data_IF_154158608822
#
_entry.id   IF_154158608822
#
_cell.length_a   1.000
_cell.length_b   1.000
_cell.length_c   1.000
_cell.angle_alpha   90.00
_cell.angle_beta   90.00
_cell.angle_gamma   90.00
#
_symmetry.space_group_name_H-M   'P 1'
#
loop_
_entity.id
_entity.type
_entity.pdbx_description
1 polymer ?
#
# COMPACT_ATOMS: atom_id res chain seq x y z
N UNK A 1 31.66 -87.59 -2.59
CA UNK A 1 33.16 -87.20 -1.57
C UNK A 1 32.43 -86.70 -0.45
N UNK A 2 33.23 -86.71 0.74
CA UNK A 2 32.46 -86.95 2.65
C UNK A 2 33.16 -85.74 2.83
N UNK A 3 32.49 -85.80 3.79
CA UNK A 3 32.81 -84.92 5.75
C UNK A 3 33.00 -83.13 5.44
N UNK A 4 32.94 -82.56 6.69
CA UNK A 4 31.96 -82.81 7.57
C UNK A 4 31.66 -81.59 8.75
N UNK A 5 30.62 -81.70 9.17
CA UNK A 5 30.07 -80.76 10.51
C UNK A 5 31.25 -79.97 11.72
N UNK A 6 30.72 -78.93 11.61
CA UNK A 6 30.51 -78.61 13.13
C UNK A 6 29.96 -77.34 13.79
N UNK A 7 28.83 -77.37 14.30
CA UNK A 7 28.41 -76.38 15.40
C UNK A 7 28.96 -75.39 16.13
N UNK A 8 28.90 -74.32 16.62
CA UNK A 8 29.50 -73.61 17.82
C UNK A 8 28.36 -73.09 17.76
N UNK A 9 27.80 -72.54 18.30
CA UNK A 9 26.61 -71.32 18.45
C UNK A 9 27.19 -70.92 20.31
N UNK A 10 27.28 -69.08 20.10
CA UNK A 10 27.34 -68.29 21.18
C UNK A 10 26.39 -66.84 20.63
N UNK A 11 25.27 -66.84 21.42
CA UNK A 11 24.42 -65.50 22.01
C UNK A 11 24.96 -65.32 22.41
N UNK A 12 25.19 -63.76 21.91
CA UNK A 12 25.88 -62.18 22.96
C UNK A 12 25.75 -61.21 22.43
N UNK A 13 24.07 -60.41 22.67
CA UNK A 13 24.26 -59.07 22.73
C UNK A 13 25.14 -58.33 22.43
N UNK A 14 24.64 -56.78 21.85
CA UNK A 14 25.55 -55.85 21.67
C UNK A 14 25.81 -54.76 20.50
N UNK A 15 24.85 -53.86 20.06
CA UNK A 15 24.40 -52.85 20.06
C UNK A 15 23.65 -51.94 18.68
N UNK A 16 22.53 -52.30 18.29
CA UNK A 16 21.72 -51.36 17.82
C UNK A 16 22.14 -49.74 17.98
N UNK A 17 22.47 -49.35 17.17
CA UNK A 17 22.82 -47.97 17.42
C UNK A 17 22.12 -47.27 16.53
N UNK A 18 20.98 -46.96 17.80
CA UNK A 18 19.72 -46.26 17.22
C UNK A 18 20.64 -44.94 16.93
N UNK A 19 20.55 -44.57 15.50
CA UNK A 19 20.37 -43.34 14.77
C UNK A 19 19.11 -42.68 15.39
N UNK A 20 19.15 -42.09 16.46
CA UNK A 20 18.29 -40.78 16.82
C UNK A 20 18.99 -39.86 15.94
N UNK A 21 18.35 -40.02 14.64
CA UNK A 21 17.72 -38.31 14.28
C UNK A 21 17.13 -37.66 14.91
N UNK A 22 18.10 -36.44 15.16
CA UNK A 22 17.55 -35.81 15.56
C UNK A 22 17.00 -34.91 14.50
N UNK A 23 15.74 -34.88 14.68
CA UNK A 23 14.70 -34.37 14.23
C UNK A 23 15.03 -32.90 14.71
N UNK A 24 16.14 -31.76 14.12
CA UNK A 24 15.50 -30.54 14.35
C UNK A 24 14.08 -30.58 14.04
N UNK A 25 13.61 -30.03 15.33
CA UNK A 25 12.52 -29.68 15.42
C UNK A 25 12.99 -28.16 15.10
N UNK A 26 12.07 -28.00 13.80
CA UNK A 26 12.18 -26.78 13.08
C UNK A 26 11.74 -25.83 14.08
N UNK A 27 12.74 -24.94 14.21
CA UNK A 27 12.59 -23.86 15.56
C UNK A 27 10.98 -22.99 15.15
N UNK A 28 10.38 -22.36 15.67
CA UNK A 28 8.89 -21.62 15.46
C UNK A 28 9.59 -20.62 14.53
N UNK A 29 9.28 -20.00 13.42
CA UNK A 29 10.19 -18.78 12.96
C UNK A 29 9.42 -17.53 13.80
N UNK A 30 8.66 -17.61 14.92
CA UNK A 30 8.52 -16.27 15.71
C UNK A 30 9.61 -15.97 16.60
N UNK A 31 10.95 -17.22 16.62
CA UNK A 31 12.03 -17.38 17.50
C UNK A 31 11.73 -17.47 18.63
N UNK A 32 12.70 -16.95 19.78
CA UNK A 32 12.99 -16.76 20.84
C UNK A 32 12.19 -15.13 21.47
N UNK A 33 12.36 -15.08 22.98
CA UNK A 33 11.73 -13.55 23.03
C UNK A 33 13.20 -12.93 23.14
N UNK A 34 14.62 -13.41 22.89
CA UNK A 34 16.12 -12.72 22.99
C UNK A 34 16.01 -12.33 21.42
N UNK A 35 15.83 -13.21 20.50
CA UNK A 35 15.63 -12.82 18.85
C UNK A 35 14.88 -11.75 18.67
N UNK A 36 13.54 -11.97 18.94
CA UNK A 36 12.77 -11.05 19.24
C UNK A 36 12.86 -9.53 19.61
N UNK A 37 13.29 -9.37 20.67
CA UNK A 37 14.14 -8.05 21.17
C UNK A 37 15.25 -7.78 20.24
N UNK A 38 16.13 -8.41 19.68
CA UNK A 38 16.93 -7.89 18.75
C UNK A 38 16.40 -7.43 17.32
N UNK A 39 15.82 -8.08 16.63
CA UNK A 39 14.69 -7.61 15.67
C UNK A 39 14.17 -6.71 16.04
N UNK A 40 13.35 -6.44 17.27
CA UNK A 40 13.07 -4.94 17.63
C UNK A 40 14.49 -3.75 17.82
N UNK A 41 14.57 -3.91 18.29
CA UNK A 41 15.96 -3.04 18.75
C UNK A 41 16.79 -2.41 17.19
N UNK A 42 16.62 -3.73 16.17
CA UNK A 42 17.44 -3.71 15.03
C UNK A 42 16.57 -2.66 14.19
N UNK A 43 15.06 -2.92 14.30
CA UNK A 43 14.41 -2.27 13.64
C UNK A 43 14.31 -0.61 14.10
N UNK A 44 14.24 -0.59 15.35
CA UNK A 44 14.37 0.87 15.75
C UNK A 44 15.03 1.80 15.60
N UNK A 45 16.78 0.97 15.36
CA UNK A 45 17.78 1.53 15.42
C UNK A 45 17.89 1.59 13.80
N UNK A 46 17.67 0.98 12.65
CA UNK A 46 17.32 1.37 11.06
C UNK A 46 16.24 2.59 10.79
N UNK A 47 15.47 2.74 11.52
CA UNK A 47 14.13 3.61 11.25
C UNK A 47 15.27 5.03 12.29
N UNK A 48 15.35 4.70 13.19
CA UNK A 48 15.79 5.88 13.67
C UNK A 48 17.53 6.89 12.53
N UNK A 49 17.82 5.93 12.17
CA UNK A 49 18.96 6.11 11.09
C UNK A 49 18.62 6.52 9.08
N UNK A 50 17.59 6.34 9.48
CA UNK A 50 16.96 6.72 8.36
C UNK A 50 16.41 8.52 7.74
N UNK A 51 15.80 8.85 9.24
CA UNK A 51 15.82 10.79 9.12
C UNK A 51 14.64 10.71 8.27
N UNK A 52 13.43 9.97 7.88
CA UNK A 52 12.70 10.07 7.03
C UNK A 52 11.20 10.13 7.79
N UNK A 53 11.37 11.44 8.12
CA UNK A 53 10.36 12.23 9.15
C UNK A 53 10.05 13.21 8.64
N UNK A 54 8.93 13.59 8.50
CA UNK A 54 7.98 14.73 8.28
C UNK A 54 7.68 15.78 10.11
N UNK A 55 8.57 16.72 10.07
CA UNK A 55 8.75 16.76 11.49
C UNK A 55 7.41 17.94 11.54
N UNK A 56 6.81 18.53 10.57
CA UNK A 56 5.48 19.81 10.48
C UNK A 56 4.84 17.87 10.72
N UNK A 57 4.81 16.92 9.68
CA UNK A 57 3.58 15.83 10.12
C UNK A 57 3.17 15.57 11.52
N UNK A 58 4.50 15.32 12.11
CA UNK A 58 4.83 14.61 13.33
C UNK A 58 3.98 16.10 14.45
N UNK A 59 4.22 17.23 14.46
CA UNK A 59 3.95 18.43 14.91
C UNK A 59 1.86 18.23 15.20
N UNK A 60 2.04 18.08 13.56
CA UNK A 60 0.59 18.40 13.66
C UNK A 60 -0.48 16.91 14.07
N UNK A 61 0.30 16.18 13.81
CA UNK A 61 -0.03 14.68 14.60
C UNK A 61 -0.15 14.88 15.74
N UNK A 62 0.60 15.46 16.31
CA UNK A 62 0.97 15.95 18.26
C UNK A 62 1.42 14.38 18.54
N UNK A 63 2.45 14.04 17.51
CA UNK A 63 3.26 12.17 18.05
C UNK A 63 4.75 12.36 17.78
N UNK A 64 5.24 11.80 18.56
CA UNK A 64 6.88 11.06 18.05
C UNK A 64 7.06 9.82 17.50
N UNK A 65 7.57 9.36 16.43
CA UNK A 65 6.59 8.08 15.82
C UNK A 65 8.57 7.31 17.00
N UNK A 66 9.27 7.44 16.98
CA UNK A 66 10.45 6.88 17.52
C UNK A 66 9.84 6.32 19.19
N UNK A 67 9.32 7.34 19.75
CA UNK A 67 8.38 7.10 21.21
C UNK A 67 7.00 5.70 21.02
N UNK A 68 6.34 6.14 19.97
CA UNK A 68 5.32 5.52 19.64
C UNK A 68 5.70 4.02 19.56
N UNK A 69 6.72 4.10 18.26
CA UNK A 69 7.32 2.59 18.22
C UNK A 69 7.84 1.82 19.62
N UNK A 70 8.11 2.45 20.28
CA UNK A 70 9.24 2.10 21.36
C UNK A 70 8.50 1.66 22.30
N UNK A 71 7.29 2.20 22.62
CA UNK A 71 6.17 1.55 23.24
C UNK A 71 5.36 -0.10 23.15
N UNK A 72 5.77 -0.11 21.69
CA UNK A 72 5.50 -1.88 21.45
C UNK A 72 6.84 -3.29 21.73
N UNK A 73 7.68 -2.43 22.26
CA UNK A 73 8.58 -3.11 22.90
C UNK A 73 8.26 -4.49 23.52
N UNK A 74 7.39 -4.42 24.25
CA UNK A 74 7.17 -5.64 25.09
C UNK A 74 6.05 -6.58 23.83
N UNK A 75 5.20 -5.80 23.49
CA UNK A 75 4.23 -6.74 22.40
C UNK A 75 4.88 -7.66 21.15
N UNK A 76 6.20 -6.84 20.59
CA UNK A 76 7.03 -7.46 20.21
C UNK A 76 7.94 -8.83 20.59
N UNK A 77 8.29 -8.13 21.34
CA UNK A 77 8.99 -9.50 22.54
C UNK A 77 7.94 -10.50 22.73
N UNK A 78 6.95 -10.60 23.54
CA UNK A 78 5.84 -11.43 23.73
C UNK A 78 5.64 -11.97 22.82
N UNK A 79 5.39 -11.81 21.69
CA UNK A 79 4.71 -12.46 20.62
C UNK A 79 5.44 -13.84 20.83
N UNK A 80 4.67 -15.17 20.84
CA UNK A 80 5.07 -16.53 21.16
C UNK A 80 4.76 -17.58 19.70
N UNK A 81 3.92 -16.73 18.81
CA UNK A 81 3.31 -17.45 17.88
C UNK A 81 3.86 -16.75 16.17
N UNK A 82 3.63 -17.29 14.68
CA UNK A 82 4.43 -16.41 13.73
C UNK A 82 3.06 -15.21 13.93
N UNK A 83 2.35 -15.81 14.14
CA UNK A 83 0.38 -14.48 14.02
C UNK A 83 0.28 -13.60 14.89
N UNK A 84 1.08 -13.95 16.34
CA UNK A 84 1.48 -12.45 17.05
C UNK A 84 2.05 -11.87 16.90
N UNK A 85 3.37 -12.30 15.92
CA UNK A 85 4.45 -11.97 15.76
C UNK A 85 4.12 -10.88 14.52
N UNK A 86 3.51 -11.30 13.57
CA UNK A 86 3.01 -10.34 12.32
C UNK A 86 2.27 -9.41 12.92
N UNK A 87 1.31 -9.50 13.38
CA UNK A 87 0.76 -8.40 13.91
C UNK A 87 1.12 -7.38 15.00
N UNK A 88 2.15 -7.93 16.10
CA UNK A 88 3.30 -7.10 16.76
C UNK A 88 3.69 -5.96 15.76
N UNK A 89 4.59 -6.72 14.18
CA UNK A 89 5.40 -5.90 13.70
C UNK A 89 4.13 -4.95 12.75
N UNK A 90 3.10 -5.21 11.97
CA UNK A 90 2.01 -4.32 11.54
C UNK A 90 2.41 -3.53 12.87
N UNK A 91 1.86 -3.47 13.66
CA UNK A 91 1.95 -2.29 15.05
C UNK A 91 2.55 -1.64 15.29
N UNK A 92 4.18 -2.23 14.95
CA UNK A 92 5.45 -1.16 15.45
C UNK A 92 5.73 -0.40 13.89
N UNK A 93 5.32 -1.33 12.61
CA UNK A 93 5.28 -0.63 11.24
C UNK A 93 4.51 0.96 11.38
N UNK A 94 2.98 0.75 11.54
CA UNK A 94 2.04 1.48 11.13
C UNK A 94 2.56 2.58 12.41
N UNK A 95 3.01 2.48 13.58
CA UNK A 95 2.96 3.41 14.95
C UNK A 95 3.76 4.46 13.95
N UNK A 96 4.72 4.53 12.82
CA UNK A 96 5.04 5.43 12.33
C UNK A 96 4.42 6.71 11.59
N UNK A 97 2.84 6.27 11.18
CA UNK A 97 2.21 7.09 10.66
C UNK A 97 2.99 7.49 9.18
N UNK A 98 3.08 6.58 8.51
CA UNK A 98 3.65 6.71 7.16
C UNK A 98 3.08 5.48 6.12
N UNK A 99 2.67 6.32 5.19
CA UNK A 99 1.71 5.86 4.50
C UNK A 99 2.44 4.87 2.85
N UNK A 100 4.11 4.81 3.31
CA UNK A 100 5.18 4.32 2.00
C UNK A 100 5.54 3.30 3.02
N UNK A 101 5.42 3.06 4.37
CA UNK A 101 5.95 2.06 4.82
C UNK A 101 5.32 0.61 5.11
N UNK A 102 5.83 -0.03 4.12
CA UNK A 102 4.99 -1.47 3.66
C UNK A 102 5.40 -2.70 4.17
N UNK A 103 4.71 -3.76 5.04
CA UNK A 103 5.13 -4.94 6.00
C UNK A 103 4.53 -5.95 4.52
N UNK A 104 5.63 -6.81 4.20
CA UNK A 104 5.53 -7.50 3.21
C UNK A 104 5.46 -9.22 4.02
N UNK A 105 4.54 -10.06 3.39
CA UNK A 105 5.49 -11.82 3.41
C UNK A 105 6.22 -12.10 2.60
N UNK A 106 7.15 -12.60 3.14
CA UNK A 106 8.47 -13.07 1.92
C UNK A 106 8.34 -14.52 2.16
N UNK A 107 9.09 -15.20 1.00
CA UNK A 107 9.28 -16.52 0.82
C UNK A 107 10.18 -16.90 2.01
N UNK A 108 9.74 -18.14 3.15
CA UNK A 108 10.37 -18.21 4.20
C UNK A 108 10.34 -17.90 5.26
N UNK A 109 9.80 -16.87 5.42
CA UNK A 109 9.05 -15.63 6.36
C UNK A 109 8.06 -16.33 7.26
N UNK A 110 7.40 -15.19 7.99
CA UNK A 110 6.56 -15.69 8.83
C UNK A 110 5.01 -16.10 7.65
N UNK A 111 4.66 -17.19 8.30
CA UNK A 111 3.51 -18.38 7.90
C UNK A 111 2.21 -17.66 8.70
N UNK A 112 0.87 -17.25 7.81
CA UNK A 112 -0.33 -16.64 8.81
C UNK A 112 -1.36 -18.12 8.45
N UNK A 113 -2.43 -18.54 9.00
CA UNK A 113 -3.86 -19.22 8.66
C UNK A 113 -4.74 -18.71 7.70
N UNK A 114 -4.45 -17.24 7.53
CA UNK A 114 -4.87 -16.82 6.13
C UNK A 114 -4.02 -15.20 5.64
N UNK A 115 -3.91 -15.02 4.88
CA UNK A 115 -3.28 -13.90 4.17
C UNK A 115 -3.93 -12.86 3.10
N UNK A 116 -5.54 -13.18 3.05
CA UNK A 116 -5.83 -12.42 1.85
C UNK A 116 -6.15 -10.80 2.30
N UNK A 117 -5.73 -10.08 1.40
CA UNK A 117 -5.44 -8.37 1.36
C UNK A 117 -3.93 -7.98 2.00
N UNK A 118 -3.23 -8.97 2.07
CA UNK A 118 -1.72 -9.07 2.59
C UNK A 118 -1.16 -8.60 1.36
N UNK A 119 -0.36 -7.63 1.51
CA UNK A 119 0.80 -7.61 0.58
C UNK A 119 2.19 -8.81 0.68
N UNK A 120 2.36 -9.37 -0.42
CA UNK A 120 3.51 -10.74 -0.43
C UNK A 120 4.31 -10.23 -1.80
N UNK A 121 5.67 -10.00 -1.23
CA UNK A 121 6.86 -9.88 -1.70
C UNK A 121 7.14 -10.67 -3.19
N UNK A 122 7.04 -10.30 -4.10
CA UNK A 122 7.51 -11.00 -5.29
C UNK A 122 5.90 -12.53 -5.42
N UNK A 123 4.69 -12.25 -5.25
CA UNK A 123 3.65 -12.93 -5.03
C UNK A 123 2.45 -12.44 -5.58
N UNK A 124 1.40 -12.92 -5.40
CA UNK A 124 0.24 -12.61 -5.81
C UNK A 124 -0.53 -12.63 -4.36
N UNK A 125 -1.24 -11.01 -4.50
CA UNK A 125 -1.88 -10.83 -3.32
C UNK A 125 -3.46 -11.14 -3.09
N UNK A 126 -3.77 -12.12 -2.76
CA UNK A 126 -5.57 -12.47 -2.59
C UNK A 126 -6.32 -11.23 -2.43
N UNK A 127 -7.55 -10.99 -3.37
CA UNK A 127 -8.03 -9.63 -3.15
C UNK A 127 -9.08 -9.99 -1.74
N UNK A 128 -9.63 -9.22 -1.36
CA UNK A 128 -10.45 -9.71 -0.11
C UNK A 128 -12.05 -9.67 -0.46
N UNK A 129 -12.74 -10.52 0.03
CA UNK A 129 -14.09 -10.48 0.09
C UNK A 129 -14.60 -8.84 0.48
N UNK A 130 -15.79 -8.58 -0.12
CA UNK A 130 -16.15 -7.65 0.20
C UNK A 130 -17.62 -7.65 0.26
N UNK A 131 -18.27 -7.00 1.82
CA UNK A 131 -19.60 -6.88 1.99
C UNK A 131 -20.52 -6.04 1.01
N UNK A 132 -21.49 -6.09 0.96
CA UNK A 132 -22.71 -5.37 -0.35
C UNK A 132 -22.92 -3.87 -0.30
N UNK A 133 -21.77 -3.50 0.73
CA UNK A 133 -21.92 -1.95 1.11
C UNK A 133 -20.58 -1.02 0.85
N UNK A 134 -20.46 0.13 0.16
CA UNK A 134 -19.44 1.05 0.19
C UNK A 134 -19.40 1.54 1.57
N UNK A 135 -18.33 2.26 2.66
CA UNK A 135 -18.75 2.76 3.80
C UNK A 135 -18.07 4.11 3.51
N UNK A 136 -18.31 5.48 3.98
CA UNK A 136 -17.52 6.49 3.46
C UNK A 136 -17.24 6.99 4.82
N UNK A 137 -16.20 7.90 4.72
CA UNK A 137 -15.53 8.60 6.43
C UNK A 137 -16.84 9.77 5.69
N UNK A 138 -17.40 10.40 7.07
CA UNK A 138 -18.02 11.85 7.54
C UNK A 138 -16.90 12.64 7.28
N UNK A 139 -16.70 13.72 6.58
CA UNK A 139 -15.59 14.67 6.86
C UNK A 139 -16.32 16.14 7.26
N UNK A 140 -17.25 16.32 7.80
CA UNK A 140 -18.15 17.75 7.89
C UNK A 140 -18.00 18.05 9.58
N UNK A 141 -17.65 17.23 10.25
CA UNK A 141 -17.10 17.32 11.77
C UNK A 141 -15.32 16.35 11.80
N UNK A 142 -14.75 16.73 13.07
CA UNK A 142 -13.39 16.21 13.35
C UNK A 142 -13.68 15.18 13.92
N UNK A 143 -14.72 14.52 14.32
CA UNK A 143 -15.46 13.14 15.02
C UNK A 143 -15.39 11.97 13.88
N UNK A 144 -15.03 10.81 14.70
CA UNK A 144 -14.65 9.63 13.66
C UNK A 144 -16.52 9.09 13.37
N UNK A 145 -16.80 9.80 12.15
CA UNK A 145 -18.18 9.88 11.64
C UNK A 145 -17.99 8.90 10.41
N UNK A 146 -18.68 7.61 9.98
CA UNK A 146 -19.20 6.96 8.97
C UNK A 146 -20.52 6.94 8.54
N UNK A 147 -20.99 7.04 6.82
CA UNK A 147 -21.64 6.62 6.94
C UNK A 147 -22.02 5.37 5.58
N UNK A 148 -23.25 5.08 5.00
CA UNK A 148 -23.23 3.94 4.19
C UNK A 148 -23.20 5.18 2.76
N UNK A 149 -22.33 4.97 2.10
CA UNK A 149 -22.15 5.41 0.72
C UNK A 149 -22.57 5.25 -0.71
N UNK A 150 -22.82 3.89 -0.61
CA UNK A 150 -22.98 3.04 -1.64
C UNK A 150 -23.34 1.24 -1.36
N UNK A 151 -23.99 1.02 -2.49
CA UNK A 151 -24.76 -0.36 -1.92
C UNK A 151 -24.76 -1.44 -3.32
N UNK A 152 -24.93 -2.47 -3.09
CA UNK A 152 -24.96 -3.53 -4.82
C UNK A 152 -26.34 -3.59 -4.80
N UNK A 153 -26.70 -3.54 -5.74
CA UNK A 153 -28.11 -3.50 -6.47
C UNK A 153 -28.95 -4.97 -6.92
N UNK A 154 -28.14 -6.13 -6.38
CA UNK A 154 -28.80 -7.24 -6.40
C UNK A 154 -30.00 -7.54 -5.81
N UNK A 155 -30.69 -8.19 -5.84
CA UNK A 155 -32.02 -8.45 -5.06
C UNK A 155 -31.91 -9.50 -4.61
N UNK A 156 -30.88 -10.56 -4.97
CA UNK A 156 -30.26 -11.47 -3.96
C UNK A 156 -29.61 -10.80 -2.42
N UNK A 157 -29.34 -9.97 -2.61
CA UNK A 157 -29.19 -9.34 -1.10
C UNK A 157 -29.92 -9.45 0.00
N UNK A 158 -29.63 -9.55 1.35
CA UNK A 158 -30.76 -9.23 2.43
C UNK A 158 -30.88 -7.98 2.57
N UNK A 159 -31.74 -7.58 2.96
CA UNK A 159 -32.10 -5.70 3.12
C UNK A 159 -30.94 -5.04 3.63
N UNK A 160 -30.41 -4.33 2.81
CA UNK A 160 -29.30 -3.35 3.01
C UNK A 160 -29.41 -2.47 3.48
N UNK A 161 -28.83 -1.40 4.40
CA UNK A 161 -29.04 -0.32 5.11
C UNK A 161 -28.64 0.65 3.52
N UNK A 162 -29.39 1.86 4.14
CA UNK A 162 -30.00 3.28 3.01
C UNK A 162 -28.61 3.76 2.88
N UNK A 163 -28.35 4.27 1.68
CA UNK A 163 -27.20 5.19 1.43
C UNK A 163 -27.79 6.82 2.42
N UNK A 164 -26.12 6.75 2.89
CA UNK A 164 -26.55 8.27 4.01
C UNK A 164 -27.03 7.56 5.24
N UNK A 165 -27.47 6.13 6.03
CA UNK A 165 -27.13 5.82 7.17
C UNK A 165 -25.88 6.24 7.81
N UNK A 166 -26.07 6.33 9.19
CA UNK A 166 -24.68 6.61 10.14
C UNK A 166 -23.94 5.51 10.24
N UNK A 167 -23.04 4.93 10.48
CA UNK A 167 -22.60 4.07 11.33
C UNK A 167 -22.64 4.02 12.32
N UNK A 168 -22.95 3.21 13.40
CA UNK A 168 -22.83 3.24 14.83
C UNK A 168 -21.94 2.56 15.44
N UNK A 169 -21.91 0.79 14.89
CA UNK A 169 -20.93 0.42 15.66
C UNK A 169 -20.72 -0.65 13.76
N UNK A 170 -19.53 -1.55 14.38
CA UNK A 170 -19.08 -2.49 13.16
C UNK A 170 -18.42 -3.83 14.24
N UNK A 171 -18.90 -5.08 13.73
CA UNK A 171 -18.92 -6.13 14.44
C UNK A 171 -19.35 -5.80 15.79
N UNK A 172 -20.18 -5.47 16.02
CA UNK A 172 -20.56 -5.38 17.71
C UNK A 172 -19.51 -4.29 18.65
N UNK A 173 -19.12 -4.06 18.13
CA UNK A 173 -17.91 -2.70 18.50
C UNK A 173 -18.04 -1.33 18.06
N UNK A 174 -18.28 -0.41 19.18
CA UNK A 174 -18.83 0.99 19.07
C UNK A 174 -17.76 1.74 17.72
N UNK A 175 -18.38 2.43 17.01
CA UNK A 175 -17.38 2.77 15.60
C UNK A 175 -16.08 3.52 16.08
N UNK A 176 -16.02 4.36 16.71
CA UNK A 176 -15.00 4.91 17.08
C UNK A 176 -13.79 3.99 18.21
N UNK A 177 -14.50 2.96 18.97
CA UNK A 177 -13.51 2.16 19.43
C UNK A 177 -13.14 0.99 18.29
N UNK A 178 -13.72 0.68 17.09
CA UNK A 178 -13.30 0.26 15.96
C UNK A 178 -12.61 0.59 15.22
N UNK A 179 -12.96 2.06 15.28
CA UNK A 179 -11.72 3.05 14.58
C UNK A 179 -9.95 3.13 15.45
N UNK A 180 -10.34 3.35 16.84
CA UNK A 180 -9.34 3.20 17.53
C UNK A 180 -8.31 2.37 17.33
N UNK A 181 -9.15 0.96 16.98
CA UNK A 181 -7.92 0.03 17.80
C UNK A 181 -7.48 -0.75 15.83
N UNK A 182 -8.38 -0.31 14.83
CA UNK A 182 -8.08 -0.52 13.56
C UNK A 182 -6.68 0.37 13.01
N UNK A 183 -6.79 1.53 13.47
CA UNK A 183 -5.81 2.55 13.62
C UNK A 183 -4.60 1.82 13.71
N UNK A 184 -4.21 1.17 14.65
CA UNK A 184 -2.97 0.15 14.84
C UNK A 184 -2.31 -0.75 13.65
N UNK A 185 -3.39 -0.98 12.88
CA UNK A 185 -2.78 -1.61 11.48
C UNK A 185 -3.16 -1.28 10.03
N UNK A 186 -3.59 0.44 10.26
CA UNK A 186 -3.70 0.68 8.97
C UNK A 186 -2.62 1.97 9.27
N UNK A 187 -1.76 2.08 7.44
CA UNK A 187 -0.62 2.53 6.99
C UNK A 187 -1.24 4.01 6.88
N UNK A 188 -1.07 5.34 6.83
CA UNK A 188 -1.51 6.69 7.07
C UNK A 188 -0.47 7.65 6.88
N UNK A 189 -0.76 8.69 6.60
CA UNK A 189 0.37 10.21 6.88
C UNK A 189 -0.72 11.19 7.36
N UNK A 190 -1.85 11.15 7.47
CA UNK A 190 -3.01 12.08 8.13
C UNK A 190 -4.36 11.78 8.55
N UNK A 191 -4.75 11.93 9.21
CA UNK A 191 -6.37 11.55 9.59
C UNK A 191 -7.20 10.82 8.45
N UNK A 192 -7.25 12.36 7.51
CA UNK A 192 -8.19 12.16 6.54
C UNK A 192 -8.09 10.86 5.32
N UNK A 193 -6.81 10.84 5.69
CA UNK A 193 -6.71 9.43 4.68
C UNK A 193 -6.90 8.29 5.84
N UNK A 194 -6.24 8.39 7.19
CA UNK A 194 -7.09 7.24 7.62
C UNK A 194 -8.38 6.92 7.72
N UNK A 195 -9.29 7.90 8.01
CA UNK A 195 -10.48 7.70 7.83
C UNK A 195 -10.55 6.98 7.14
N UNK A 196 -10.39 7.27 5.23
CA UNK A 196 -10.88 6.82 3.83
C UNK A 196 -10.59 5.82 3.89
N UNK A 197 -9.56 5.14 4.38
CA UNK A 197 -8.78 3.96 4.46
C UNK A 197 -9.29 2.83 5.82
N UNK A 198 -10.01 3.44 6.55
CA UNK A 198 -10.75 2.37 7.75
C UNK A 198 -12.26 2.47 7.38
N UNK A 199 -13.06 3.60 6.58
CA UNK A 199 -14.14 3.15 5.92
C UNK A 199 -13.94 2.07 4.59
N UNK A 200 -13.13 2.21 3.85
CA UNK A 200 -13.31 1.29 3.00
C UNK A 200 -12.72 -0.27 3.67
N UNK A 201 -11.72 -0.30 4.22
CA UNK A 201 -11.58 -1.49 5.71
C UNK A 201 -12.60 -2.49 5.94
N UNK A 202 -13.54 -1.31 6.66
CA UNK A 202 -14.79 -1.53 6.99
C UNK A 202 -15.78 -2.90 6.75
N UNK A 203 -15.64 -2.30 4.78
CA UNK A 203 -16.46 -3.78 3.92
C UNK A 203 -15.82 -4.68 4.07
N UNK A 204 -14.59 -4.56 4.22
CA UNK A 204 -13.64 -6.45 3.72
C UNK A 204 -13.48 -7.19 4.87
N UNK A 205 -13.37 -8.30 4.28
CA UNK A 205 -12.88 -9.66 5.15
C UNK A 205 -11.23 -9.98 4.29
N UNK A 206 -10.29 -9.32 5.22
CA UNK A 206 -8.82 -8.70 5.09
C UNK A 206 -8.17 -9.19 6.47
N UNK A 207 -7.23 -10.21 6.55
CA UNK A 207 -6.13 -10.19 7.08
C UNK A 207 -5.49 -9.19 7.54
N UNK A 208 -5.40 -8.04 6.92
CA UNK A 208 -4.84 -6.92 7.66
C UNK A 208 -5.08 -6.54 8.80
N UNK A 209 -6.42 -6.87 9.53
CA UNK A 209 -6.56 -7.07 10.92
C UNK A 209 -6.31 -8.05 11.61
N UNK A 210 -6.16 -7.94 13.23
CA UNK A 210 -6.65 -9.61 13.81
C UNK A 210 -7.77 -9.94 13.73
N UNK A 211 -7.80 -11.27 14.27
CA UNK A 211 -9.49 -11.83 14.11
C UNK A 211 -10.34 -10.88 15.15
N UNK A 212 -10.28 -10.50 16.28
CA UNK A 212 -11.05 -9.55 16.88
C UNK A 212 -11.75 -8.59 16.25
N UNK A 213 -11.00 -8.00 15.13
CA UNK A 213 -11.52 -7.12 14.34
C UNK A 213 -12.33 -7.44 12.83
N UNK A 214 -12.37 -8.66 12.65
CA UNK A 214 -12.86 -9.53 12.01
C UNK A 214 -14.05 -10.17 11.83
N UNK A 215 -15.02 -10.42 11.52
CA UNK A 215 -16.35 -11.80 11.45
C UNK A 215 -16.55 -11.95 10.06
N UNK A 216 -17.32 -13.14 10.59
CA UNK A 216 -17.24 -14.30 9.02
C UNK A 216 -18.66 -13.77 8.47
N UNK A 217 -19.17 -12.66 9.06
CA UNK A 217 -20.14 -11.24 8.12
C UNK A 217 -20.04 -10.36 8.81
N UNK A 218 -20.07 -9.42 8.14
CA UNK A 218 -20.33 -7.82 8.35
C UNK A 218 -21.33 -7.66 9.36
N UNK A 219 -21.70 -7.47 10.26
CA UNK A 219 -22.52 -7.01 11.32
C UNK A 219 -22.04 -5.32 11.35
N UNK A 220 -23.43 -4.40 11.04
CA UNK A 220 -23.63 -3.28 11.41
C UNK A 220 -25.14 -3.06 12.33
N UNK A 221 -24.79 -1.93 13.05
CA UNK A 221 -25.47 -0.99 13.54
C UNK A 221 -25.65 0.31 12.88
N UNK A 222 -26.62 0.54 12.09
CA UNK A 222 -26.72 2.08 11.57
C UNK A 222 -27.74 2.98 11.53
N UNK A 223 -27.99 4.18 11.81
CA UNK A 223 -28.97 5.18 12.44
C UNK A 223 -29.27 6.30 10.60
N UNK A 224 -30.40 5.87 10.83
CA UNK A 224 -31.09 6.75 9.53
C UNK A 224 -31.22 8.35 9.85
N UNK A 225 -31.49 9.05 9.18
CA UNK A 225 -31.93 10.67 9.31
C UNK A 225 -32.91 10.77 10.07
N UNK A 226 -33.89 10.11 10.23
CA UNK A 226 -34.79 10.01 10.99
C UNK A 226 -34.42 9.67 12.60
N UNK A 227 -33.53 9.24 12.68
CA UNK A 227 -32.63 8.64 14.30
C UNK A 227 -33.31 7.02 14.45
N UNK A 228 -33.70 6.46 13.22
CA UNK A 228 -34.19 4.92 13.65
C UNK A 228 -32.94 4.18 13.33
N UNK A 229 -32.85 3.13 14.04
CA UNK A 229 -31.52 2.24 14.74
C UNK A 229 -31.61 0.86 13.71
N UNK A 230 -31.34 0.65 13.01
CA UNK A 230 -31.43 -1.09 12.29
C UNK A 230 -30.04 -1.22 12.76
N UNK A 231 -30.19 -3.17 12.84
CA UNK A 231 -29.30 -4.05 12.61
C UNK A 231 -28.82 -4.94 11.02
N UNK A 232 -27.59 -4.86 10.89
CA UNK A 232 -27.67 -5.65 9.41
C UNK A 232 -26.68 -6.40 9.76
N UNK A 233 -26.55 -7.89 8.97
CA UNK A 233 -25.66 -9.07 9.00
C UNK A 233 -25.21 -9.02 7.64
N UNK A 234 -24.58 -8.83 6.66
CA UNK A 234 -24.17 -8.60 5.48
C UNK A 234 -22.87 -9.90 4.77
N UNK A 235 -23.30 -10.57 4.01
CA UNK A 235 -22.20 -11.82 3.67
C UNK A 235 -21.18 -11.00 2.83
N UNK A 236 -19.60 -11.69 2.95
CA UNK A 236 -18.60 -11.51 2.56
C UNK A 236 -18.79 -11.96 0.68
N UNK A 237 -18.26 -11.26 -0.17
CA UNK A 237 -18.33 -11.88 -1.54
C UNK A 237 -17.42 -11.39 -2.22
N UNK A 238 -17.02 -12.34 -3.52
CA UNK A 238 -15.62 -11.98 -4.15
C UNK A 238 -16.36 -10.63 -4.73
N UNK A 239 -15.56 -9.77 -4.65
CA UNK A 239 -15.81 -7.94 -4.95
C UNK A 239 -16.41 -8.13 -6.82
N UNK A 240 -15.93 -9.35 -7.36
CA UNK A 240 -16.64 -9.67 -8.85
C UNK A 240 -17.86 -9.13 -8.81
N UNK A 241 -18.59 -10.52 -7.78
CA UNK A 241 -19.68 -10.80 -7.67
C UNK A 241 -20.56 -9.37 -7.59
N UNK A 242 -19.91 -7.96 -6.99
CA UNK A 242 -20.65 -6.78 -6.89
C UNK A 242 -20.98 -6.08 -7.68
N UNK A 243 -22.59 -5.84 -8.11
CA UNK A 243 -22.52 -4.72 -8.92
C UNK A 243 -23.25 -3.44 -8.03
N UNK A 244 -22.64 -2.58 -7.93
CA UNK A 244 -22.98 -0.99 -7.21
C UNK A 244 -24.16 -0.02 -7.52
N UNK A 245 -24.77 0.80 -7.02
CA UNK A 245 -25.56 1.46 -7.25
C UNK A 245 -25.36 2.63 -8.20
N UNK A 246 -23.57 3.11 -7.28
CA UNK A 246 -22.59 4.14 -8.64
C UNK A 246 -22.85 5.21 -7.61
N UNK A 247 -23.62 5.15 -6.85
CA UNK A 247 -23.94 6.50 -5.84
C UNK A 247 -22.93 6.80 -4.81
N UNK A 248 -21.83 6.52 -4.67
CA UNK A 248 -20.23 6.64 -4.70
C UNK A 248 -19.24 7.24 -5.69
N UNK A 249 -19.97 7.11 -6.71
CA UNK A 249 -19.27 7.47 -8.15
C UNK A 249 -19.06 8.99 -8.07
N UNK A 250 -18.24 9.54 -8.58
CA UNK A 250 -18.38 11.15 -9.59
C UNK A 250 -19.05 11.06 -11.05
N UNK A 251 -20.51 12.04 -10.40
CA UNK A 251 -21.46 11.83 -11.93
C UNK A 251 -21.20 13.11 -12.57
N UNK A 252 -21.02 13.29 -14.16
CA UNK A 252 -20.83 14.25 -14.54
C UNK A 252 -22.49 14.73 -15.67
N UNK A 253 -23.86 14.72 -15.52
CA UNK A 253 -24.57 15.59 -16.24
C UNK A 253 -24.24 16.23 -17.37
N UNK A 254 -24.69 15.62 -18.44
CA UNK A 254 -24.66 16.57 -19.43
C UNK A 254 -23.43 17.05 -20.20
N UNK A 255 -22.55 15.55 -19.98
CA UNK A 255 -21.11 15.21 -20.77
C UNK A 255 -20.99 14.02 -20.95
N UNK A 256 -20.33 14.12 -22.35
CA UNK A 256 -20.29 13.08 -23.16
C UNK A 256 -18.39 12.62 -22.82
N UNK A 257 -18.27 11.24 -22.63
CA UNK A 257 -17.24 10.69 -22.73
C UNK A 257 -16.27 10.77 -24.22
N UNK A 258 -15.59 11.36 -24.43
CA UNK A 258 -14.73 11.53 -25.54
C UNK A 258 -13.75 10.38 -25.86
N UNK A 259 -12.64 10.94 -24.88
CA UNK A 259 -11.35 10.15 -24.48
C UNK A 259 -11.54 8.71 -23.28
N UNK A 260 -10.65 7.62 -23.47
CA UNK A 260 -10.82 7.24 -22.35
C UNK A 260 -9.19 6.12 -22.67
N UNK A 261 -8.40 6.53 -21.22
CA UNK A 261 -7.28 5.74 -21.41
C UNK A 261 -7.34 4.81 -20.09
N UNK A 262 -6.03 4.21 -19.60
CA UNK A 262 -5.46 3.97 -18.04
C UNK A 262 -5.38 5.11 -17.36
N UNK A 263 -4.63 6.33 -17.86
CA UNK A 263 -4.22 7.16 -17.38
C UNK A 263 -5.80 8.15 -17.31
N UNK A 264 -6.80 8.33 -17.60
CA UNK A 264 -8.21 9.43 -17.45
C UNK A 264 -8.72 9.18 -18.40
N UNK A 265 -10.13 9.71 -18.24
CA UNK A 265 -11.52 9.75 -18.73
C UNK A 265 -11.66 11.50 -19.16
N UNK A 266 -11.54 11.88 -20.53
CA UNK A 266 -12.27 13.20 -20.63
C UNK A 266 -13.56 13.34 -21.01
N UNK A 267 -13.86 14.14 -20.72
CA UNK A 267 -15.40 14.42 -20.65
C UNK A 267 -15.80 15.97 -21.41
N UNK A 268 -16.83 16.25 -22.48
CA UNK A 268 -17.04 17.31 -23.16
C UNK A 268 -18.26 17.81 -22.58
N UNK A 269 -19.20 18.86 -22.54
CA UNK A 269 -20.27 19.30 -22.36
C UNK A 269 -21.05 19.43 -23.71
N UNK A 270 -22.11 18.50 -23.71
CA UNK A 270 -22.92 18.41 -24.93
C UNK A 270 -23.50 19.88 -25.40
N UNK A 271 -23.69 20.86 -24.53
CA UNK A 271 -24.59 22.00 -24.94
C UNK A 271 -23.46 23.13 -25.40
N UNK A 272 -22.60 22.94 -25.64
CA UNK A 272 -21.42 23.75 -25.69
C UNK A 272 -21.08 24.76 -24.99
N UNK A 273 -21.04 24.27 -23.97
CA UNK A 273 -20.06 25.24 -22.52
C UNK A 273 -18.52 25.08 -22.53
N UNK A 274 -17.90 25.73 -22.45
CA UNK A 274 -16.34 25.86 -22.48
C UNK A 274 -15.50 25.49 -21.29
N UNK A 275 -15.88 24.48 -20.66
CA UNK A 275 -15.18 23.44 -19.76
C UNK A 275 -14.94 22.17 -20.34
N UNK A 276 -14.09 21.42 -20.15
CA UNK A 276 -13.79 19.96 -19.82
C UNK A 276 -13.52 19.44 -18.61
N UNK A 277 -14.41 17.96 -18.43
CA UNK A 277 -13.11 17.37 -17.46
C UNK A 277 -12.58 16.34 -17.73
N UNK A 278 -11.73 16.10 -16.63
CA UNK A 278 -10.42 15.47 -16.83
C UNK A 278 -10.46 14.41 -15.36
N UNK A 279 -11.06 13.34 -15.56
CA UNK A 279 -11.16 12.23 -14.31
C UNK A 279 -9.32 11.66 -14.37
N UNK A 280 -8.46 11.67 -13.68
CA UNK A 280 -7.89 11.74 -13.56
C UNK A 280 -7.23 10.13 -12.50
N UNK A 281 -6.91 9.06 -13.16
CA UNK A 281 -6.88 7.62 -12.67
C UNK A 281 -5.16 7.81 -12.23
N UNK A 282 -4.60 8.55 -12.69
CA UNK A 282 -3.44 8.22 -11.89
C UNK A 282 -2.08 7.93 -12.92
N UNK A 283 -0.97 8.01 -12.77
CA UNK A 283 0.07 8.19 -13.59
C UNK A 283 0.46 7.00 -14.08
N UNK A 284 -0.14 6.35 -15.31
CA UNK A 284 0.02 4.55 -15.51
C UNK A 284 1.35 4.63 -16.78
N UNK A 285 1.17 2.87 -17.18
CA UNK A 285 1.91 2.87 -18.27
C UNK A 285 2.05 3.30 -19.09
N UNK A 286 0.88 3.90 -19.74
CA UNK A 286 0.83 4.68 -21.31
C UNK A 286 0.37 6.35 -20.88
N UNK A 287 1.12 6.56 -19.56
CA UNK A 287 0.93 8.05 -19.01
C UNK A 287 1.51 9.06 -20.69
N UNK A 288 2.78 9.16 -20.89
CA UNK A 288 3.55 9.64 -22.19
C UNK A 288 2.52 9.84 -23.06
N UNK A 289 2.11 8.64 -23.85
CA UNK A 289 1.82 8.54 -24.83
C UNK A 289 -0.58 9.26 -24.30
N UNK A 290 -0.97 8.58 -23.64
CA UNK A 290 -1.89 9.14 -23.29
C UNK A 290 -2.12 10.69 -23.07
N UNK A 291 -1.08 11.37 -22.27
CA UNK A 291 -0.90 12.78 -22.49
C UNK A 291 -1.07 13.51 -23.95
N UNK A 292 0.41 12.86 -24.62
CA UNK A 292 0.50 13.22 -25.80
C UNK A 292 -0.84 13.22 -26.85
N UNK A 293 -1.20 12.05 -26.92
CA UNK A 293 -2.63 12.14 -27.42
C UNK A 293 -3.98 13.11 -27.10
N UNK A 294 -3.81 13.31 -25.60
CA UNK A 294 -4.73 14.41 -24.68
C UNK A 294 -4.74 15.73 -26.22
N UNK A 295 -3.38 16.14 -25.80
CA UNK A 295 -3.12 17.93 -26.14
C UNK A 295 -3.42 17.46 -27.84
N UNK A 296 -3.18 17.04 -28.12
CA UNK A 296 -3.39 16.86 -30.50
C UNK A 296 -4.88 16.64 -30.18
N UNK A 297 -5.55 15.73 -29.42
CA UNK A 297 -7.24 15.55 -29.57
C UNK A 297 -7.86 17.30 -29.06
N UNK A 298 -7.16 17.92 -27.72
CA UNK A 298 -7.28 19.49 -27.57
C UNK A 298 -7.63 20.03 -28.26
N UNK A 299 -5.95 20.20 -29.43
CA UNK A 299 -5.91 21.34 -30.29
C UNK A 299 -6.48 21.03 -31.92
N UNK A 300 -7.29 19.62 -31.84
CA UNK A 300 -7.77 19.21 -33.32
C UNK A 300 -9.40 19.48 -33.06
N UNK A 301 -9.83 19.85 -31.74
CA UNK A 301 -11.39 19.76 -31.31
C UNK A 301 -10.74 21.38 -30.57
N UNK A 302 -10.48 22.30 -30.89
CA UNK A 302 -10.43 23.79 -30.52
C UNK A 302 -10.41 23.84 -28.89
N UNK A 303 -10.20 22.71 -27.75
CA UNK A 303 -10.58 22.81 -26.73
C UNK A 303 -9.27 23.50 -25.69
N UNK A 304 -8.19 24.30 -26.37
CA UNK A 304 -6.97 24.55 -25.29
C UNK A 304 -7.38 25.38 -24.76
N UNK A 305 -8.64 26.26 -25.32
CA UNK A 305 -9.04 28.03 -24.74
C UNK A 305 -10.34 27.70 -23.67
N UNK A 306 -10.46 26.27 -23.37
CA UNK A 306 -11.48 25.90 -22.42
C UNK A 306 -10.98 25.79 -20.64
N UNK A 307 -12.33 26.37 -19.93
CA UNK A 307 -11.36 26.03 -18.40
C UNK A 307 -11.48 24.21 -18.02
N UNK A 308 -10.37 23.78 -17.90
CA UNK A 308 -10.19 22.61 -17.04
C UNK A 308 -10.54 22.24 -15.49
N UNK A 309 -11.68 21.12 -15.62
CA UNK A 309 -11.29 21.01 -14.02
C UNK A 309 -11.54 19.46 -14.32
N UNK A 310 -10.34 19.52 -13.46
CA UNK A 310 -9.26 17.90 -12.66
C UNK A 310 -10.10 17.50 -11.94
N UNK A 311 -10.10 16.37 -12.44
CA UNK A 311 -11.05 15.61 -10.96
C UNK A 311 -9.91 14.50 -10.88
N UNK A 312 -8.91 14.55 -9.20
CA UNK A 312 -8.44 13.49 -9.08
C UNK A 312 -8.44 13.16 -7.78
N UNK A 313 -9.84 12.87 -7.77
CA UNK A 313 -10.51 12.00 -6.34
C UNK A 313 -10.21 10.78 -6.57
N UNK A 314 -10.08 10.00 -7.69
CA UNK A 314 -9.31 8.28 -7.47
C UNK A 314 -7.88 8.37 -8.39
N UNK A 315 -7.35 8.80 -8.18
CA UNK A 315 -5.79 9.00 -8.73
C UNK A 315 -5.06 8.15 -7.71
N UNK A 316 -4.45 6.86 -8.14
CA UNK A 316 -3.38 6.24 -7.70
C UNK A 316 -2.34 6.47 -6.91
N UNK A 317 -1.93 8.22 -7.81
CA UNK A 317 -0.08 8.28 -7.55
C UNK A 317 0.58 7.60 -9.34
N UNK A 318 1.71 7.59 -9.08
CA UNK A 318 2.62 7.47 -9.75
C UNK A 318 3.69 7.83 -9.83
N UNK A 319 4.84 8.03 -11.35
CA UNK A 319 5.46 8.76 -11.50
C UNK A 319 5.28 9.72 -12.74
N UNK A 320 6.29 10.52 -13.44
CA UNK A 320 5.97 11.28 -14.55
C UNK A 320 5.53 12.18 -14.94
N UNK A 321 4.47 12.94 -13.07
CA UNK A 321 3.30 14.32 -13.01
C UNK A 321 4.20 15.29 -13.51
N UNK A 322 5.57 15.51 -13.66
CA UNK A 322 6.18 16.89 -14.31
C UNK A 322 5.83 16.94 -15.92
N UNK A 323 6.24 15.74 -16.48
CA UNK A 323 5.62 15.75 -18.05
C UNK A 323 3.96 15.64 -18.59
N UNK A 324 3.58 15.58 -17.69
CA UNK A 324 2.04 15.83 -17.88
C UNK A 324 1.69 17.35 -17.57
N UNK A 325 2.07 18.02 -16.30
CA UNK A 325 1.98 19.53 -15.88
C UNK A 325 2.56 20.44 -16.64
N UNK A 326 3.85 19.86 -17.62
CA UNK A 326 4.52 20.54 -18.89
C UNK A 326 3.50 20.91 -20.20
N UNK A 327 2.86 19.76 -20.43
CA UNK A 327 1.88 19.65 -21.54
C UNK A 327 0.55 20.46 -20.95
N UNK A 328 -0.07 20.60 -20.22
CA UNK A 328 -1.17 20.66 -19.07
C UNK A 328 -1.58 21.93 -18.82
N UNK A 329 0.04 23.19 -18.78
CA UNK A 329 0.52 24.23 -18.43
C UNK A 329 1.35 25.06 -19.17
N UNK A 330 1.24 26.15 -18.94
CA UNK A 330 2.08 26.40 -19.81
C UNK A 330 2.91 27.59 -19.18
N UNK A 331 2.80 27.81 -18.01
CA UNK A 331 3.92 28.67 -16.99
C UNK A 331 5.10 27.75 -16.58
N UNK A 332 6.24 27.98 -16.69
CA UNK A 332 7.22 27.24 -16.10
C UNK A 332 7.05 27.07 -14.69
N UNK A 333 7.46 25.82 -13.70
CA UNK A 333 7.86 24.91 -12.78
C UNK A 333 9.05 24.90 -12.69
N UNK A 334 9.26 25.07 -11.21
CA UNK A 334 10.12 24.00 -10.62
C UNK A 334 9.46 22.52 -9.90
N UNK A 335 10.53 21.54 -10.27
CA UNK A 335 10.25 20.31 -9.82
C UNK A 335 11.30 19.94 -8.32
N UNK A 336 10.72 19.04 -7.48
CA UNK A 336 11.65 18.88 -6.63
C UNK A 336 13.43 18.22 -6.92
N UNK A 337 13.56 18.31 -5.96
CA UNK A 337 15.30 17.93 -5.86
C UNK A 337 14.99 16.40 -4.61
N UNK A 338 15.55 15.35 -4.96
CA UNK A 338 16.54 14.36 -4.36
C UNK A 338 17.83 13.95 -4.27
N UNK A 339 18.16 12.94 -3.19
CA UNK A 339 19.00 12.41 -3.19
C UNK A 339 19.07 11.28 -2.29
N UNK A 340 20.03 10.34 -1.99
CA UNK A 340 20.17 9.41 -1.45
C UNK A 340 21.03 9.08 -0.39
N UNK A 341 20.39 8.82 1.00
CA UNK A 341 21.05 8.77 1.91
C UNK A 341 21.97 7.18 1.65
N UNK A 342 23.69 7.61 1.94
CA UNK A 342 24.33 6.49 1.53
C UNK A 342 24.54 5.20 2.48
N UNK A 343 24.08 5.43 3.66
CA UNK A 343 23.70 4.29 4.40
C UNK A 343 22.65 3.38 4.15
N UNK A 344 21.78 3.89 3.41
CA UNK A 344 20.79 2.71 3.01
C UNK A 344 20.88 2.29 1.36
N UNK A 345 22.81 2.82 0.37
CA UNK A 345 22.50 2.17 -0.69
C UNK A 345 23.33 0.81 -0.17
N UNK A 346 22.84 -0.26 -0.75
CA UNK A 346 23.70 -1.69 -0.50
C UNK A 346 23.98 -2.47 -1.79
N UNK A 347 25.14 -3.06 -1.51
CA UNK A 347 25.18 -4.04 -3.09
C UNK A 347 23.93 -4.68 -3.76
N UNK A 348 23.21 -5.51 -2.81
CA UNK A 348 21.74 -5.99 -3.51
C UNK A 348 21.15 -4.82 -4.65
N UNK A 349 21.46 -3.47 -3.74
CA UNK A 349 20.44 -2.53 -4.77
C UNK A 349 20.92 -1.75 -5.65
N UNK A 350 22.72 -1.63 -5.81
CA UNK A 350 23.13 -1.32 -7.02
C UNK A 350 22.87 -2.26 -8.19
N UNK A 351 23.56 -3.48 -7.76
CA UNK A 351 23.14 -4.35 -8.80
C UNK A 351 21.56 -4.65 -9.57
N UNK A 352 21.13 -4.74 -8.20
CA UNK A 352 19.52 -4.80 -8.86
C UNK A 352 19.30 -3.85 -10.38
N UNK A 353 19.22 -2.43 -9.85
CA UNK A 353 19.29 -1.46 -10.59
C UNK A 353 20.19 -1.25 -12.07
N UNK A 354 21.35 -2.00 -11.89
CA UNK A 354 22.35 -2.55 -13.19
C UNK A 354 21.31 -3.30 -13.79
N UNK A 355 20.67 -4.18 -13.30
CA UNK A 355 20.23 -5.60 -14.04
C UNK A 355 18.85 -4.55 -14.47
N UNK A 356 17.97 -4.11 -13.66
CA UNK A 356 17.11 -3.58 -14.42
C UNK A 356 17.62 -2.46 -15.52
N UNK A 357 18.57 -1.63 -15.57
CA UNK A 357 19.09 -0.46 -16.71
C UNK A 357 19.23 -1.63 -17.87
N UNK A 358 20.24 -2.87 -17.77
CA UNK A 358 20.48 -3.74 -18.99
C UNK A 358 19.90 -4.02 -19.48
N UNK A 359 18.33 -4.54 -18.98
CA UNK A 359 17.06 -5.51 -18.72
C UNK A 359 16.29 -3.97 -19.79
N UNK A 360 16.18 -2.60 -19.61
CA UNK A 360 15.72 -1.51 -20.28
C UNK A 360 14.01 -1.96 -19.40
N UNK A 361 14.21 -1.96 -18.16
CA UNK A 361 13.26 -1.99 -17.46
C UNK A 361 13.24 -1.38 -16.02
N UNK A 362 13.31 0.14 -16.21
CA UNK A 362 13.30 1.17 -15.35
C UNK A 362 12.03 1.40 -15.40
N UNK A 363 11.42 0.65 -14.48
CA UNK A 363 9.96 0.72 -14.33
C UNK A 363 9.76 0.94 -13.00
N UNK A 364 8.72 1.66 -12.29
CA UNK A 364 7.97 1.62 -11.23
C UNK A 364 6.87 0.85 -11.13
N UNK A 365 6.19 -0.05 -10.26
CA UNK A 365 5.01 -0.58 -10.54
C UNK A 365 4.30 -1.10 -11.91
N UNK A 366 5.48 -1.32 -12.99
CA UNK A 366 5.02 -1.24 -14.35
C UNK A 366 4.87 -0.12 -15.06
N UNK A 367 5.39 1.27 -14.71
CA UNK A 367 5.30 2.24 -15.35
C UNK A 367 7.22 3.11 -15.36
N UNK A 368 6.98 3.27 -16.62
CA UNK A 368 8.28 4.01 -17.35
C UNK A 368 8.54 5.12 -15.89
N UNK A 369 9.63 4.90 -15.53
CA UNK A 369 10.16 6.10 -14.28
C UNK A 369 10.99 7.28 -15.02
N UNK A 370 11.66 7.05 -16.02
CA UNK A 370 12.32 8.11 -17.00
C UNK A 370 11.36 8.22 -18.55
N UNK A 371 12.18 9.68 -18.49
CA UNK A 371 11.86 9.93 -20.02
C UNK A 371 12.59 9.54 -21.09
N UNK A 372 14.15 9.19 -20.59
CA UNK A 372 15.50 9.02 -21.34
C UNK A 372 15.12 6.86 -21.04
N UNK A 373 16.39 6.43 -21.70
CA UNK A 373 16.55 5.23 -21.53
C UNK A 373 17.17 4.92 -20.00
N UNK A 374 17.10 5.81 -18.98
CA UNK A 374 17.59 5.51 -17.65
C UNK A 374 19.24 5.73 -17.56
N UNK A 375 19.54 6.35 -18.78
CA UNK A 375 21.42 6.63 -19.31
C UNK A 375 21.38 8.07 -17.79
N UNK A 376 20.34 8.69 -17.85
CA UNK A 376 20.87 10.23 -16.58
C UNK A 376 20.86 8.98 -14.86
N UNK A 377 19.81 8.29 -15.03
CA UNK A 377 20.03 7.80 -13.70
C UNK A 377 21.02 6.86 -13.47
N UNK A 378 21.17 6.18 -14.17
CA UNK A 378 23.05 4.92 -13.94
C UNK A 378 24.00 5.76 -14.18
N UNK A 379 24.13 7.42 -14.81
CA UNK A 379 25.50 7.98 -14.62
C UNK A 379 25.80 8.88 -12.88
N UNK A 380 23.81 8.83 -12.24
CA UNK A 380 24.17 9.72 -11.20
C UNK A 380 24.67 8.30 -9.93
N UNK A 381 24.05 7.38 -10.46
CA UNK A 381 24.56 5.33 -9.87
C UNK A 381 25.92 6.05 -9.55
N UNK A 382 26.52 5.67 -10.24
CA UNK A 382 27.61 5.23 -10.77
C UNK A 382 28.48 6.63 -10.51
N UNK A 383 28.34 7.49 -10.88
CA UNK A 383 29.23 9.00 -10.74
C UNK A 383 29.33 9.61 -9.14
N UNK A 384 28.20 10.00 -8.75
CA UNK A 384 28.32 10.24 -7.72
C UNK A 384 27.24 9.68 -6.61
N UNK A 385 26.51 8.84 -6.51
CA UNK A 385 26.25 7.75 -5.54
C UNK A 385 27.31 6.74 -4.98
N UNK A 386 28.16 6.28 -5.82
CA UNK A 386 29.20 5.05 -5.58
C UNK A 386 30.26 6.08 -5.25
N UNK A 387 30.43 7.23 -5.63
CA UNK A 387 31.66 8.00 -5.48
C UNK A 387 31.25 8.67 -3.96
N UNK A 388 29.94 8.54 -3.90
CA UNK A 388 29.67 9.30 -2.28
C UNK A 388 29.87 7.80 -1.31
N UNK A 389 29.56 7.16 -1.58
CA UNK A 389 29.77 6.04 -0.73
C UNK A 389 31.19 5.81 -0.40
N UNK A 390 31.80 5.45 -1.29
CA UNK A 390 33.84 5.83 -1.62
C UNK A 390 34.00 6.80 -0.56
N UNK A 391 33.50 7.74 -0.50
CA UNK A 391 34.20 8.74 0.35
C UNK A 391 33.81 8.66 1.63
N UNK A 392 32.67 7.88 1.99
CA UNK A 392 32.00 7.64 3.45
C UNK A 392 30.64 8.93 3.81
N UNK A 393 30.59 9.35 2.69
CA UNK A 393 29.32 10.88 2.83
C UNK A 393 28.15 10.72 3.37
N UNK A 394 27.19 10.87 4.05
CA UNK A 394 25.66 10.46 4.31
C UNK A 394 24.87 10.38 3.48
N UNK A 395 25.14 11.64 2.18
CA UNK A 395 24.04 11.56 1.28
C UNK A 395 24.77 11.94 -0.11
N UNK A 396 24.47 11.57 -1.31
CA UNK A 396 24.56 11.56 -2.32
C UNK A 396 24.56 13.43 -3.13
N UNK A 397 24.90 13.85 -4.18
CA UNK A 397 24.15 14.79 -5.00
C UNK A 397 22.97 14.93 -5.05
N UNK A 398 22.59 16.51 -5.05
CA UNK A 398 20.98 16.56 -5.03
C UNK A 398 21.27 16.75 -6.52
N UNK A 399 19.67 15.78 -7.10
CA UNK A 399 19.35 15.89 -8.08
C UNK A 399 17.87 16.45 -8.43
N UNK A 400 17.38 16.82 -9.65
CA UNK A 400 16.03 17.03 -9.87
C UNK A 400 15.21 15.48 -9.93
N UNK A 401 14.15 15.14 -9.61
CA UNK A 401 13.18 14.26 -8.78
C UNK A 401 13.73 13.13 -9.49
N UNK A 402 14.38 11.85 -9.16
CA UNK A 402 14.57 10.60 -9.78
C UNK A 402 15.34 11.12 -11.03
N UNK A 403 15.83 12.14 -11.53
CA UNK A 403 16.55 12.22 -12.90
C UNK A 403 15.37 11.84 -13.78
N UNK A 404 14.20 11.90 -13.69
CA UNK A 404 13.04 11.41 -14.66
C UNK A 404 12.84 12.50 -15.70
N UNK A 405 12.88 13.39 -15.64
CA UNK A 405 12.58 14.40 -16.75
C UNK A 405 13.88 15.71 -17.07
N UNK A 406 14.60 15.92 -16.15
CA UNK A 406 15.90 16.60 -16.29
C UNK A 406 17.05 16.04 -16.06
N UNK A 407 17.97 16.38 -16.56
CA UNK A 407 19.31 16.06 -16.15
C UNK A 407 19.82 16.63 -14.58
N UNK A 408 21.11 15.60 -14.21
CA UNK A 408 21.47 15.81 -13.28
C UNK A 408 22.38 17.92 -13.20
N UNK A 409 22.51 18.33 -14.10
CA UNK A 409 23.15 19.90 -14.03
C UNK A 409 21.66 20.42 -14.03
N UNK A 410 20.87 20.69 -14.03
CA UNK A 410 19.22 21.27 -14.25
C UNK A 410 19.37 22.34 -12.88
N UNK A 411 18.60 23.01 -13.29
CA UNK A 411 18.14 23.83 -11.97
C UNK A 411 16.86 23.51 -11.48
N UNK A 412 16.31 22.38 -12.49
CA UNK A 412 15.00 21.49 -12.07
C UNK A 412 13.63 22.72 -12.52
N UNK A 413 13.65 24.22 -13.62
CA UNK A 413 13.14 24.62 -14.22
C UNK A 413 12.74 24.09 -15.14
N UNK A 414 11.28 23.52 -15.07
CA UNK A 414 10.67 22.60 -16.47
C UNK A 414 9.86 23.47 -17.40
#
# INVERSE_FOLDING_TARGET
MNKLQRLIGFSLFGLTLAVTGCSEVASPKAGTPELRAELFDTIIARTQRREAFSPIKNERLGFDPIQEMEALRDVVVSASTEQELYYALARLSHARRDRHLDLYLVAGGLELPDSVGLDVLDGESNEPAQAPVRIFPDYSDDAAGYFIGDRAIDPRWPELPAIGDQVLTVNGMPVDAWHDSATAFMRHSTSIALSWKLAEAMALSTAAFPSYLRAEELTLVTQSSSGTESAYSLPFRDPSDLSWTGSGDPNYPGLVLELSTPTYDLLVPEDGRRFVVLIWRGFRETMVPDVDDLVEFAESRGLLDHALVMDVTRSRGGSLGAYAMQRLQPLPFKTTFGNLRISDVTEPFIEDKRLDFAARNINDGGVSETIDDGNRLMSWLEDDVLSALSRGEPYSSNVPFKLAHAPKESDGIL
#
